data_IF_774035609038
#
_entry.id   IF_774035609038
#
_cell.length_a   1.000
_cell.length_b   1.000
_cell.length_c   1.000
_cell.angle_alpha   90.00
_cell.angle_beta   90.00
_cell.angle_gamma   90.00
#
_symmetry.space_group_name_H-M   'P 1'
#
loop_
_entity.id
_entity.type
_entity.pdbx_description
1 polymer ?
#
# COMPACT_ATOMS: atom_id res chain seq x y z
N UNK A 1 -57.21 10.55 -24.47
CA UNK A 1 -57.56 9.23 -24.47
C UNK A 1 -56.37 8.77 -25.70
N UNK A 2 -55.82 7.60 -25.21
CA UNK A 2 -54.64 7.08 -25.71
C UNK A 2 -54.44 5.72 -24.99
N UNK A 3 -53.22 5.08 -25.02
CA UNK A 3 -52.94 3.85 -24.83
C UNK A 3 -52.76 3.76 -23.64
N UNK A 4 -53.01 2.58 -22.52
CA UNK A 4 -52.89 2.56 -21.57
C UNK A 4 -51.56 1.69 -20.99
N UNK A 5 -50.64 2.20 -20.34
CA UNK A 5 -49.57 1.53 -19.51
C UNK A 5 -49.74 0.75 -18.33
N UNK A 6 -49.24 -0.38 -18.29
CA UNK A 6 -49.37 -1.12 -16.67
C UNK A 6 -48.05 -1.90 -16.46
N UNK A 7 -47.49 -1.41 -15.57
CA UNK A 7 -47.84 -0.82 -14.48
C UNK A 7 -47.65 0.84 -15.17
N UNK A 8 -47.98 2.02 -14.34
CA UNK A 8 -48.48 2.84 -14.91
C UNK A 8 -46.88 3.78 -15.02
N UNK A 9 -47.07 5.09 -15.77
CA UNK A 9 -45.58 5.54 -16.11
C UNK A 9 -45.46 6.25 -15.28
N UNK A 10 -44.21 6.19 -14.48
CA UNK A 10 -43.49 6.58 -13.35
C UNK A 10 -43.84 5.98 -11.90
N UNK A 11 -44.43 4.83 -11.90
CA UNK A 11 -44.75 4.21 -10.75
C UNK A 11 -43.27 3.39 -10.50
N UNK A 12 -43.21 3.41 -9.21
CA UNK A 12 -42.03 2.97 -8.96
C UNK A 12 -41.74 1.47 -8.88
N UNK A 13 -41.16 0.70 -9.19
CA UNK A 13 -41.02 -1.26 -9.57
C UNK A 13 -39.67 -1.46 -8.73
N UNK A 14 -40.47 -2.96 -8.39
CA UNK A 14 -39.02 -3.88 -7.62
C UNK A 14 -38.70 -4.49 -8.88
N UNK A 15 -37.33 -4.54 -8.91
CA UNK A 15 -36.44 -5.37 -9.74
C UNK A 15 -35.73 -6.69 -9.03
N UNK A 16 -35.99 -6.69 -7.79
CA UNK A 16 -34.88 -7.62 -6.76
C UNK A 16 -35.21 -8.74 -7.38
N UNK A 17 -36.54 -9.44 -7.95
CA UNK A 17 -36.75 -10.47 -8.03
C UNK A 17 -36.71 -10.77 -10.04
N UNK A 18 -35.95 -9.80 -10.86
CA UNK A 18 -35.68 -10.17 -12.00
C UNK A 18 -36.38 -8.66 -13.09
N UNK A 19 -37.02 -9.55 -14.11
CA UNK A 19 -37.63 -8.50 -15.16
C UNK A 19 -39.20 -8.38 -14.48
N UNK A 20 -39.80 -6.94 -14.84
CA UNK A 20 -40.80 -6.40 -14.19
C UNK A 20 -41.31 -6.19 -16.31
N UNK A 21 -42.68 -7.06 -16.46
CA UNK A 21 -43.12 -6.54 -17.24
C UNK A 21 -44.38 -5.59 -17.67
N UNK A 22 -44.04 -4.86 -18.19
CA UNK A 22 -45.19 -3.57 -18.93
C UNK A 22 -46.06 -4.06 -19.89
N UNK A 23 -47.40 -3.67 -20.14
CA UNK A 23 -48.18 -4.16 -20.93
C UNK A 23 -48.70 -2.87 -21.55
N UNK A 24 -48.73 -2.54 -22.49
CA UNK A 24 -49.14 -1.20 -23.41
C UNK A 24 -50.77 -1.68 -23.60
N UNK A 25 -51.82 -1.23 -23.36
CA UNK A 25 -53.09 -1.87 -24.21
C UNK A 25 -53.89 -0.63 -25.32
N UNK A 26 -53.72 -0.39 -26.11
CA UNK A 26 -54.69 0.35 -27.25
C UNK A 26 -55.94 0.77 -26.44
N UNK A 27 -56.28 1.96 -27.05
CA UNK A 27 -57.53 2.50 -26.38
C UNK A 27 -58.64 1.98 -26.38
N UNK A 28 -59.00 1.14 -27.43
CA UNK A 28 -60.15 0.32 -27.81
C UNK A 28 -60.02 -0.63 -27.06
N UNK A 29 -58.80 -1.04 -26.79
CA UNK A 29 -58.74 -2.52 -25.48
C UNK A 29 -58.33 -3.99 -26.37
N UNK A 30 -58.41 -3.55 -27.46
CA UNK A 30 -58.21 -4.88 -28.17
C UNK A 30 -56.74 -5.37 -28.61
N UNK A 31 -55.71 -4.14 -28.69
CA UNK A 31 -54.03 -4.38 -28.72
C UNK A 31 -53.44 -4.49 -27.68
N UNK A 32 -52.47 -5.28 -27.48
CA UNK A 32 -51.80 -5.43 -25.87
C UNK A 32 -50.45 -5.50 -26.30
N UNK A 33 -49.34 -5.07 -26.02
CA UNK A 33 -48.06 -5.39 -26.24
C UNK A 33 -47.37 -4.98 -24.77
N UNK A 34 -46.62 -6.73 -24.65
CA UNK A 34 -45.99 -6.70 -23.16
C UNK A 34 -44.39 -6.20 -23.87
N UNK A 35 -43.67 -5.68 -22.96
CA UNK A 35 -41.98 -5.45 -22.53
C UNK A 35 -41.40 -5.85 -21.44
N UNK A 36 -40.59 -6.28 -21.36
CA UNK A 36 -39.55 -7.11 -20.39
C UNK A 36 -38.63 -5.64 -19.74
N UNK A 37 -38.22 -4.90 -18.74
CA UNK A 37 -37.08 -4.60 -18.51
C UNK A 37 -36.74 -4.75 -17.44
N UNK A 38 -35.47 -5.10 -17.35
CA UNK A 38 -34.87 -5.30 -16.72
C UNK A 38 -33.48 -4.43 -16.17
N UNK A 39 -32.86 -4.66 -15.22
CA UNK A 39 -31.29 -4.17 -14.62
C UNK A 39 -30.38 -5.46 -14.76
N UNK A 40 -29.21 -5.11 -15.62
CA UNK A 40 -27.93 -6.29 -15.49
C UNK A 40 -26.82 -4.94 -14.91
N UNK A 41 -26.68 -5.76 -13.82
CA UNK A 41 -25.47 -4.89 -13.00
C UNK A 41 -24.19 -5.77 -13.90
N UNK A 42 -23.24 -4.72 -14.56
CA UNK A 42 -22.11 -5.25 -14.91
C UNK A 42 -21.46 -5.94 -13.36
N UNK A 43 -20.56 -7.00 -13.91
CA UNK A 43 -20.31 -8.27 -12.79
C UNK A 43 -18.91 -6.67 -12.18
N UNK A 44 -19.11 -7.35 -10.73
CA UNK A 44 -17.95 -6.40 -9.93
C UNK A 44 -16.65 -6.64 -10.47
N UNK A 45 -15.85 -6.40 -11.11
CA UNK A 45 -14.68 -6.29 -10.97
C UNK A 45 -13.89 -6.32 -9.81
N UNK A 46 -13.15 -6.89 -8.97
CA UNK A 46 -12.11 -6.31 -8.16
C UNK A 46 -11.08 -6.11 -8.38
N UNK A 47 -10.67 -4.73 -8.14
CA UNK A 47 -8.95 -4.70 -8.63
C UNK A 47 -8.44 -5.25 -7.47
N UNK A 48 -7.21 -6.58 -7.75
CA UNK A 48 -6.64 -6.74 -6.70
C UNK A 48 -4.61 -6.40 -6.71
N UNK A 49 -4.51 -5.53 -6.22
CA UNK A 49 -3.06 -5.72 -6.24
C UNK A 49 -2.57 -6.95 -5.40
N UNK A 50 -1.56 -7.34 -5.94
CA UNK A 50 -0.98 -8.37 -5.60
C UNK A 50 0.36 -8.23 -5.11
N UNK A 51 1.14 -8.34 -3.78
CA UNK A 51 2.66 -8.26 -3.35
C UNK A 51 3.43 -9.72 -3.27
N UNK A 52 4.13 -9.71 -4.07
CA UNK A 52 5.24 -11.62 -3.49
C UNK A 52 5.83 -11.25 -3.38
N UNK A 53 6.75 -9.99 -3.36
CA UNK A 53 8.16 -10.07 -2.95
C UNK A 53 9.14 -11.22 -3.54
N UNK A 54 8.77 -11.07 -4.80
CA UNK A 54 9.48 -12.45 -5.57
C UNK A 54 10.53 -11.64 -6.68
N UNK A 55 10.30 -10.50 -6.80
CA UNK A 55 11.36 -9.53 -7.18
C UNK A 55 11.87 -8.62 -6.34
N UNK A 56 13.46 -9.35 -6.01
CA UNK A 56 14.51 -8.32 -5.78
C UNK A 56 15.83 -8.86 -5.96
N UNK A 57 16.61 -8.11 -5.88
CA UNK A 57 17.83 -7.77 -6.27
C UNK A 57 19.09 -6.91 -5.59
N UNK A 58 20.23 -7.10 -5.79
CA UNK A 58 21.14 -6.15 -5.41
C UNK A 58 21.06 -5.10 -6.14
N UNK A 59 21.22 -3.99 -5.21
CA UNK A 59 20.83 -2.24 -5.95
C UNK A 59 21.78 -2.47 -6.92
N UNK A 60 21.87 -1.79 -8.18
CA UNK A 60 22.57 -1.18 -9.44
C UNK A 60 23.30 0.04 -9.06
N UNK A 61 22.30 1.28 -7.90
CA UNK A 61 22.77 2.62 -7.92
C UNK A 61 23.84 2.24 -6.92
N UNK A 62 25.15 3.73 -7.11
CA UNK A 62 25.93 3.72 -5.73
C UNK A 62 25.44 3.89 -4.27
N UNK A 63 25.71 3.10 -3.11
CA UNK A 63 26.48 1.89 -3.52
C UNK A 63 26.14 0.57 -4.50
N UNK A 64 27.17 -0.15 -5.43
CA UNK A 64 26.34 -0.85 -6.25
C UNK A 64 26.57 -1.87 -5.63
N UNK A 65 25.75 -3.02 -6.02
CA UNK A 65 25.48 -4.26 -4.53
C UNK A 65 25.60 -4.29 -3.47
N UNK A 66 25.43 -3.45 -2.80
CA UNK A 66 25.17 -3.38 -1.24
C UNK A 66 24.47 -3.86 -0.34
N UNK A 67 23.02 -3.96 -0.94
CA UNK A 67 21.78 -3.71 -0.40
C UNK A 67 20.82 -4.30 -1.50
N UNK A 68 19.35 -5.52 -0.58
CA UNK A 68 18.45 -6.06 -1.58
C UNK A 68 17.73 -4.34 -1.95
N UNK A 69 16.94 -4.60 -3.24
CA UNK A 69 15.52 -3.81 -3.84
C UNK A 69 14.64 -4.70 -3.45
N UNK A 70 13.59 -4.00 -3.84
CA UNK A 70 12.42 -4.80 -4.35
C UNK A 70 11.82 -3.84 -5.84
N UNK A 71 11.22 -4.71 -6.64
CA UNK A 71 10.25 -4.13 -7.16
C UNK A 71 9.32 -5.13 -7.76
N UNK A 72 8.17 -4.49 -8.16
CA UNK A 72 6.97 -5.62 -8.90
C UNK A 72 7.22 -5.42 -10.09
N UNK A 73 6.71 -6.42 -11.28
CA UNK A 73 6.88 -6.20 -13.10
C UNK A 73 5.47 -5.96 -13.28
N UNK A 74 5.91 -4.92 -13.76
CA UNK A 74 4.22 -4.39 -15.04
C UNK A 74 4.12 -5.81 -15.50
N UNK A 75 2.67 -5.80 -16.57
CA UNK A 75 2.20 -6.65 -17.63
C UNK A 75 3.28 -6.76 -18.56
N UNK A 76 4.05 -5.47 -18.90
CA UNK A 76 5.00 -5.56 -20.06
C UNK A 76 6.64 -6.38 -19.53
N UNK A 77 6.49 -6.33 -18.32
CA UNK A 77 7.79 -7.07 -17.60
C UNK A 77 8.91 -6.06 -16.79
N UNK A 78 8.79 -4.69 -17.31
CA UNK A 78 9.41 -3.80 -16.57
C UNK A 78 9.18 -3.71 -15.20
N UNK A 79 10.35 -2.92 -14.75
CA UNK A 79 10.15 -2.81 -13.26
C UNK A 79 9.33 -1.71 -13.15
N UNK A 80 8.25 -1.78 -12.05
CA UNK A 80 7.54 -0.66 -11.11
C UNK A 80 8.42 0.37 -10.27
N UNK A 81 9.29 0.07 -9.86
CA UNK A 81 10.51 1.02 -8.61
C UNK A 81 9.49 1.61 -7.88
N UNK A 82 8.30 0.91 -7.33
CA UNK A 82 7.47 1.09 -6.71
C UNK A 82 7.68 0.70 -5.02
N UNK A 83 8.66 0.10 -4.89
CA UNK A 83 9.19 -0.14 -3.73
C UNK A 83 10.46 0.18 -3.10
N UNK A 84 10.60 1.06 -1.55
CA UNK A 84 12.06 1.70 -1.00
C UNK A 84 12.05 0.76 0.73
N UNK A 85 13.42 1.19 0.88
CA UNK A 85 13.68 0.34 2.09
C UNK A 85 14.29 1.72 2.60
N UNK A 86 14.88 1.93 4.17
CA UNK A 86 16.23 2.38 4.91
C UNK A 86 17.13 1.83 4.48
N UNK A 87 17.50 0.79 3.95
CA UNK A 87 18.60 0.61 3.54
C UNK A 87 20.14 1.11 2.73
N UNK A 88 19.59 2.24 2.01
CA UNK A 88 20.48 3.15 1.67
C UNK A 88 20.97 4.09 3.07
N UNK A 89 20.12 4.38 3.60
CA UNK A 89 20.45 5.10 5.19
C UNK A 89 21.14 4.56 6.14
N UNK A 90 20.96 3.20 6.52
CA UNK A 90 22.04 2.23 7.13
C UNK A 90 23.18 1.87 6.03
N UNK A 91 23.69 1.95 4.56
CA UNK A 91 25.10 2.23 4.13
C UNK A 91 25.38 2.80 4.55
N UNK A 92 25.03 4.33 4.82
CA UNK A 92 25.54 5.32 5.20
C UNK A 92 26.40 5.12 6.61
N UNK A 93 25.87 4.57 7.68
CA UNK A 93 25.91 3.71 9.15
C UNK A 93 27.42 2.90 8.91
N UNK A 94 26.73 1.82 8.25
CA UNK A 94 27.43 0.66 7.97
C UNK A 94 28.48 0.29 6.68
N UNK A 95 29.06 1.21 6.41
CA UNK A 95 29.27 0.87 4.55
C UNK A 95 30.15 -0.65 4.24
N UNK A 96 30.62 -1.24 5.58
CA UNK A 96 31.18 -2.64 5.38
C UNK A 96 30.37 -3.80 5.22
N UNK A 97 29.07 -3.54 5.90
CA UNK A 97 27.78 -4.47 5.68
C UNK A 97 27.96 -5.36 4.27
N UNK A 98 27.52 -6.55 4.91
CA UNK A 98 27.46 -7.61 3.59
C UNK A 98 25.86 -7.46 3.27
N UNK A 99 25.38 -7.79 2.06
CA UNK A 99 24.08 -7.96 1.49
C UNK A 99 23.11 -8.65 2.69
N UNK A 100 23.51 -9.77 3.31
CA UNK A 100 22.56 -10.06 4.28
C UNK A 100 22.37 -9.64 5.63
N UNK A 101 23.51 -8.70 6.13
CA UNK A 101 23.24 -7.89 7.15
C UNK A 101 22.75 -6.54 7.10
N UNK A 102 22.19 -6.10 6.49
CA UNK A 102 21.06 -4.87 6.57
C UNK A 102 19.92 -5.18 7.30
N UNK A 103 19.08 -4.42 7.70
CA UNK A 103 17.82 -4.49 8.30
C UNK A 103 16.64 -4.86 7.67
N UNK A 104 16.93 -4.98 6.15
CA UNK A 104 16.02 -4.94 5.32
C UNK A 104 16.18 -6.46 4.20
N UNK A 105 16.20 -7.74 4.30
CA UNK A 105 16.88 -8.48 3.39
C UNK A 105 15.55 -9.30 2.67
N UNK A 106 16.21 -10.16 1.96
CA UNK A 106 14.92 -10.98 0.85
C UNK A 106 15.16 -12.61 2.09
N UNK A 107 14.36 -13.51 2.21
CA UNK A 107 14.60 -14.77 2.65
C UNK A 107 13.70 -15.82 1.71
N UNK A 108 14.37 -16.02 1.03
CA UNK A 108 13.31 -17.67 -0.14
C UNK A 108 12.53 -18.12 0.50
N UNK A 109 12.72 -18.36 1.97
CA UNK A 109 11.64 -19.47 2.66
C UNK A 109 10.47 -18.74 2.96
N UNK A 110 9.40 -18.17 2.49
CA UNK A 110 8.05 -17.50 2.83
C UNK A 110 7.07 -18.33 3.26
N UNK A 111 5.72 -18.15 3.21
CA UNK A 111 4.66 -18.38 3.23
C UNK A 111 4.21 -19.05 1.92
N UNK A 112 4.58 -18.27 0.73
CA UNK A 112 4.44 -18.71 -0.73
C UNK A 112 5.85 -18.19 -1.25
N UNK A 113 7.01 -18.97 -1.80
CA UNK A 113 7.98 -18.49 -2.24
C UNK A 113 8.62 -17.69 -1.05
N UNK A 114 9.32 -16.04 -1.91
CA UNK A 114 9.96 -15.50 -1.34
C UNK A 114 9.09 -14.47 -0.07
N UNK A 115 9.85 -13.96 0.85
CA UNK A 115 9.39 -13.41 1.74
C UNK A 115 10.45 -11.97 2.28
N UNK A 116 10.01 -10.91 2.66
CA UNK A 116 10.76 -10.17 3.58
C UNK A 116 11.00 -9.68 4.43
N UNK A 117 12.43 -10.06 4.88
CA UNK A 117 12.86 -10.22 6.71
C UNK A 117 13.48 -8.57 6.89
N UNK A 118 12.54 -7.89 8.19
CA UNK A 118 12.48 -6.73 8.78
C UNK A 118 13.65 -7.39 10.08
N UNK A 119 14.40 -7.01 10.16
CA UNK A 119 15.23 -6.64 11.50
C UNK A 119 15.67 -5.11 11.76
N UNK A 120 15.64 -5.13 13.23
CA UNK A 120 16.18 -3.25 14.17
C UNK A 120 17.83 -4.36 14.03
N UNK A 121 18.06 -3.48 13.65
CA UNK A 121 19.82 -3.23 14.04
C UNK A 121 20.68 -2.25 14.43
N UNK A 122 21.66 -2.74 14.40
CA UNK A 122 22.72 -1.15 15.39
C UNK A 122 22.97 -0.34 14.35
N UNK A 123 23.03 0.92 14.39
CA UNK A 123 23.66 2.09 13.49
C UNK A 123 25.49 2.07 13.95
N UNK A 124 26.13 1.18 14.54
CA UNK A 124 27.10 2.02 15.63
C UNK A 124 27.05 3.24 16.02
N UNK A 125 28.61 3.81 15.89
CA UNK A 125 28.81 5.27 16.46
C UNK A 125 28.19 6.49 15.64
N UNK A 126 28.70 5.71 14.01
CA UNK A 126 28.01 7.12 13.43
C UNK A 126 26.57 7.35 13.33
N UNK A 127 25.73 6.08 13.33
CA UNK A 127 24.09 6.59 13.43
C UNK A 127 23.73 6.82 14.59
N UNK A 128 24.58 6.55 15.79
CA UNK A 128 24.00 7.65 16.82
C UNK A 128 24.58 8.53 17.49
N UNK A 129 25.54 9.40 16.24
CA UNK A 129 25.93 11.10 15.75
C UNK A 129 24.54 11.46 15.87
N UNK A 130 24.14 10.63 14.25
CA UNK A 130 22.68 11.01 13.80
C UNK A 130 21.39 11.05 14.74
N UNK A 131 21.96 10.80 15.81
CA UNK A 131 20.66 10.14 16.87
C UNK A 131 19.74 9.14 16.56
N UNK A 132 20.04 8.26 15.62
CA UNK A 132 19.55 7.28 15.19
C UNK A 132 20.33 5.72 15.11
N UNK A 133 20.61 5.65 17.09
CA UNK A 133 21.54 4.74 16.85
C UNK A 133 20.90 2.95 17.14
N UNK A 134 19.61 3.19 16.75
CA UNK A 134 19.09 1.43 15.69
C UNK A 134 18.64 2.21 14.62
N UNK A 135 18.37 1.15 13.33
CA UNK A 135 17.68 1.81 12.43
C UNK A 135 16.62 0.12 11.92
N UNK A 136 15.48 0.29 12.01
CA UNK A 136 14.73 -0.54 12.06
C UNK A 136 14.51 -1.17 10.75
N UNK A 137 14.43 -2.19 10.08
CA UNK A 137 13.82 -3.01 8.75
C UNK A 137 12.43 -2.47 8.38
N UNK A 138 12.63 -1.69 7.45
CA UNK A 138 11.31 -1.58 6.77
C UNK A 138 11.39 -1.46 5.26
N UNK A 139 10.07 -1.63 4.80
CA UNK A 139 9.96 -1.69 3.20
C UNK A 139 8.31 -1.13 3.15
N UNK A 140 8.57 0.05 1.80
CA UNK A 140 7.12 0.36 2.02
C UNK A 140 6.98 1.06 0.66
N UNK A 141 6.15 1.26 -0.26
CA UNK A 141 5.39 1.64 -1.36
C UNK A 141 6.23 3.34 -1.06
N UNK A 142 7.08 3.74 -2.30
CA UNK A 142 7.03 5.43 -2.24
C UNK A 142 8.49 5.16 -2.62
N UNK A 143 9.13 6.32 -2.00
CA UNK A 143 10.72 6.80 -2.78
C UNK A 143 11.45 6.49 -1.21
N UNK A 144 13.19 6.35 -0.90
CA UNK A 144 13.93 6.94 -0.14
C UNK A 144 14.80 7.56 -0.36
N UNK A 145 14.82 8.85 -0.15
CA UNK A 145 15.74 10.10 -0.14
C UNK A 145 16.75 10.13 0.80
N UNK A 146 17.97 9.76 0.52
CA UNK A 146 18.99 9.00 0.79
C UNK A 146 19.71 10.48 1.22
N UNK A 147 19.96 11.84 0.81
CA UNK A 147 20.45 12.72 1.23
C UNK A 147 19.67 13.72 2.44
N UNK A 148 18.03 13.47 2.81
CA UNK A 148 17.42 13.66 3.57
C UNK A 148 17.83 12.79 5.05
N UNK A 149 18.44 11.61 4.80
CA UNK A 149 18.29 10.98 6.17
C UNK A 149 19.49 11.31 6.79
N UNK A 150 20.26 12.26 6.63
CA UNK A 150 21.37 12.88 7.29
C UNK A 150 20.78 14.54 8.22
N UNK A 151 20.04 15.12 7.33
CA UNK A 151 19.16 16.30 7.93
C UNK A 151 18.34 16.25 8.62
N UNK A 152 17.38 15.56 8.52
CA UNK A 152 15.99 14.76 8.86
C UNK A 152 15.27 13.36 8.49
N UNK A 153 15.87 12.45 9.14
CA UNK A 153 15.32 10.88 8.74
C UNK A 153 14.17 10.65 8.32
N UNK A 154 13.45 11.63 9.04
CA UNK A 154 11.76 11.22 8.48
C UNK A 154 11.12 11.70 7.68
N UNK A 155 12.25 13.00 7.22
CA UNK A 155 11.55 13.28 5.89
C UNK A 155 12.08 12.15 4.46
N UNK A 156 13.18 11.78 5.09
CA UNK A 156 14.21 10.47 3.68
C UNK A 156 12.85 9.75 3.92
N UNK A 157 11.95 9.36 4.40
CA UNK A 157 10.84 8.43 3.60
C UNK A 157 9.69 9.30 3.42
N UNK A 158 9.58 8.97 1.83
CA UNK A 158 8.22 9.67 1.10
C UNK A 158 7.82 8.34 0.94
N UNK A 159 6.36 8.27 0.91
CA UNK A 159 5.56 7.46 1.05
C UNK A 159 4.49 7.55 -0.40
N UNK A 160 3.89 6.35 -0.99
CA UNK A 160 2.94 6.61 -1.80
C UNK A 160 2.93 6.46 -3.33
N UNK A 161 2.41 5.57 -3.73
CA UNK A 161 2.08 5.77 -5.39
C UNK A 161 0.84 5.78 -5.81
N UNK A 162 0.60 6.63 -7.25
CA UNK A 162 -0.73 6.65 -7.70
C UNK A 162 -1.35 5.48 -7.20
N UNK A 163 -2.95 5.38 -7.33
CA UNK A 163 -3.63 4.71 -7.27
C UNK A 163 -5.45 5.22 -7.75
N UNK A 164 -6.13 5.10 -8.11
CA UNK A 164 -7.26 4.99 -9.23
C UNK A 164 -8.35 4.72 -8.81
N UNK A 165 -8.17 3.06 -7.96
CA UNK A 165 -9.40 2.49 -7.17
C UNK A 165 -9.66 3.11 -5.48
N UNK A 166 -10.73 3.03 -4.80
CA UNK A 166 -10.82 2.70 -3.05
C UNK A 166 -10.40 1.18 -3.20
N UNK A 167 -9.77 1.09 -2.24
CA UNK A 167 -9.39 -0.60 -1.50
C UNK A 167 -10.32 -0.64 -0.35
N UNK A 168 -11.25 -1.81 -0.47
CA UNK A 168 -11.64 -2.18 1.00
C UNK A 168 -11.09 -3.16 1.95
N UNK A 169 -9.78 -3.87 1.60
CA UNK A 169 -9.79 -5.00 2.48
C UNK A 169 -7.70 -5.02 1.98
N UNK A 170 -7.46 -4.97 2.88
CA UNK A 170 -5.83 -5.43 3.14
C UNK A 170 -5.46 -6.73 4.04
N UNK A 171 -4.70 -7.57 3.39
CA UNK A 171 -4.60 -8.90 3.66
C UNK A 171 -3.30 -9.11 3.26
N UNK A 172 -2.16 -10.08 3.99
CA UNK A 172 -1.28 -10.71 3.80
C UNK A 172 -0.91 -11.85 5.07
N UNK A 173 0.51 -12.29 4.84
CA UNK A 173 1.19 -13.05 5.94
C UNK A 173 2.10 -12.87 6.48
N UNK A 174 2.36 -12.73 7.71
CA UNK A 174 3.58 -12.46 8.59
C UNK A 174 3.57 -13.19 9.53
N UNK A 175 5.11 -13.48 9.77
CA UNK A 175 5.52 -13.95 11.11
C UNK A 175 6.42 -12.95 11.93
N UNK A 176 6.28 -12.66 13.27
CA UNK A 176 6.88 -11.61 14.59
C UNK A 176 7.57 -12.18 15.24
N UNK A 177 8.74 -12.41 15.33
CA UNK A 177 9.32 -12.36 16.62
C UNK A 177 10.03 -10.73 17.40
N UNK A 178 9.54 -10.56 18.36
CA UNK A 178 9.90 -9.26 18.99
C UNK A 178 11.54 -9.41 19.56
N UNK A 179 12.33 -8.12 19.72
CA UNK A 179 13.31 -8.29 19.83
C UNK A 179 13.33 -8.42 22.03
N UNK A 180 14.04 -9.26 22.55
CA UNK A 180 14.24 -8.97 23.78
C UNK A 180 14.74 -7.78 24.29
N UNK A 181 15.21 -7.26 23.70
CA UNK A 181 15.51 -5.95 24.88
C UNK A 181 14.73 -4.80 23.81
N UNK A 182 14.36 -3.52 24.58
CA UNK A 182 13.84 -2.44 23.99
C UNK A 182 15.03 -1.43 24.71
N UNK A 183 15.70 -0.67 23.68
CA UNK A 183 16.51 0.66 24.25
C UNK A 183 15.60 1.68 23.90
N UNK A 184 16.35 3.01 24.96
CA UNK A 184 16.32 4.23 24.16
C UNK A 184 17.03 4.69 23.14
N UNK A 185 16.65 6.32 22.68
CA UNK A 185 17.23 6.68 21.68
C UNK A 185 18.92 6.96 22.36
N UNK A 186 19.48 6.87 23.96
CA UNK A 186 20.73 6.66 24.15
C UNK A 186 21.26 5.19 24.42
N UNK A 187 20.80 4.18 23.71
CA UNK A 187 20.77 2.63 23.67
C UNK A 187 20.69 2.48 25.14
N UNK A 188 19.94 2.97 26.08
CA UNK A 188 19.63 2.89 27.33
C UNK A 188 18.85 1.61 27.20
N UNK A 189 18.53 0.34 28.01
CA UNK A 189 17.98 -0.63 28.79
C UNK A 189 16.49 0.08 29.57
N UNK A 190 15.59 0.09 28.70
CA UNK A 190 14.41 0.59 29.18
C UNK A 190 13.24 -0.91 29.76
N UNK A 191 13.80 -1.35 30.96
CA UNK A 191 12.65 -2.45 31.46
C UNK A 191 11.47 -2.44 31.51
N UNK A 192 10.90 -3.60 30.98
CA UNK A 192 9.43 -3.95 31.34
C UNK A 192 8.49 -2.99 29.75
N UNK A 193 8.91 -2.53 28.80
CA UNK A 193 9.06 -2.25 27.58
C UNK A 193 9.45 -3.15 26.26
N UNK A 194 8.10 -3.11 25.52
CA UNK A 194 8.08 -4.23 24.74
C UNK A 194 8.34 -3.38 23.46
N UNK A 195 8.98 -4.27 22.21
CA UNK A 195 8.85 -4.06 20.71
C UNK A 195 8.03 -4.27 20.52
N UNK A 196 6.88 -3.56 19.07
CA UNK A 196 5.98 -4.26 18.22
C UNK A 196 6.41 -3.83 16.65
N UNK A 197 6.02 -4.76 15.97
CA UNK A 197 6.02 -4.40 14.40
C UNK A 197 5.28 -3.71 14.04
N UNK A 198 5.13 -2.71 13.09
CA UNK A 198 4.07 -2.18 12.61
C UNK A 198 3.64 -2.72 11.27
N UNK A 199 2.26 -3.24 10.93
CA UNK A 199 2.52 -3.45 8.99
C UNK A 199 1.06 -2.49 9.58
N UNK A 200 0.77 -1.47 7.93
CA UNK A 200 -0.44 -0.88 7.84
C UNK A 200 -0.48 -0.53 6.04
N UNK A 201 -2.05 -0.15 5.73
CA UNK A 201 -1.86 0.33 4.83
C UNK A 201 -2.48 1.99 4.63
N UNK A 202 -2.01 3.18 4.02
CA UNK A 202 -2.33 4.46 3.88
C UNK A 202 -2.86 4.86 2.79
N UNK A 203 -4.24 5.40 2.76
CA UNK A 203 -4.71 5.75 1.72
C UNK A 203 -4.69 7.23 1.79
N UNK A 204 -3.61 7.92 0.71
CA UNK A 204 -4.36 9.61 0.64
C UNK A 204 -4.51 10.61 -0.13
N UNK A 205 -5.14 11.44 0.01
CA UNK A 205 -5.40 12.65 -1.04
C UNK A 205 -3.78 13.46 -1.32
N UNK A 206 -3.42 12.93 -2.46
CA UNK A 206 -2.06 13.48 -2.93
C UNK A 206 -2.22 15.09 -3.33
N UNK A 207 -3.43 16.19 -3.30
CA UNK A 207 -3.32 17.30 -3.32
C UNK A 207 -4.28 17.90 -2.03
N UNK A 208 -3.35 19.10 -1.76
CA UNK A 208 -4.42 20.09 -1.18
C UNK A 208 -5.52 20.44 -1.69
N UNK A 209 -6.52 21.23 -0.65
CA UNK A 209 -7.27 22.16 -1.10
C UNK A 209 -7.31 23.17 -2.59
N UNK A 210 -5.94 23.72 -2.42
CA UNK A 210 -5.54 24.82 -3.57
C UNK A 210 -5.14 24.00 -4.41
N UNK A 211 -4.61 22.62 -4.58
CA UNK A 211 -4.74 21.46 -5.84
C UNK A 211 -2.98 21.57 -5.78
N UNK A 212 -2.22 21.97 -4.65
CA UNK A 212 -1.28 21.20 -4.73
C UNK A 212 -0.66 20.36 -4.23
N UNK A 213 0.32 19.39 -5.01
CA UNK A 213 1.00 18.27 -4.55
C UNK A 213 1.33 18.14 -3.08
N UNK A 214 0.86 16.81 -2.51
CA UNK A 214 1.26 16.51 -1.21
C UNK A 214 1.83 14.79 -1.38
N UNK A 215 3.13 15.22 -0.50
CA UNK A 215 3.59 13.82 -0.47
C UNK A 215 3.82 13.74 1.52
N UNK A 216 3.88 12.55 1.61
CA UNK A 216 3.80 12.05 2.88
C UNK A 216 4.37 11.47 3.45
N UNK A 217 5.13 11.66 4.85
CA UNK A 217 6.46 11.27 5.28
C UNK A 217 6.55 10.49 6.35
N UNK A 218 7.98 9.90 6.56
CA UNK A 218 7.46 9.30 8.22
C UNK A 218 7.44 9.80 9.24
N UNK A 219 7.04 10.91 9.69
CA UNK A 219 6.62 11.97 10.67
C UNK A 219 5.35 12.11 10.58
N UNK A 220 4.52 11.94 9.63
CA UNK A 220 3.25 12.71 9.30
C UNK A 220 2.05 11.80 8.93
N UNK A 221 2.76 10.40 7.93
CA UNK A 221 1.83 9.51 7.12
C UNK A 221 0.79 8.72 8.26
N UNK A 222 1.00 9.00 9.16
CA UNK A 222 -0.28 8.22 10.21
C UNK A 222 -0.92 9.22 10.51
N UNK A 223 -0.97 10.60 10.71
CA UNK A 223 -1.26 11.82 10.95
C UNK A 223 -2.02 12.64 10.92
N UNK A 224 -1.66 12.99 9.34
CA UNK A 224 -2.02 13.68 8.10
C UNK A 224 -3.24 13.91 7.88
N UNK A 225 -4.34 15.09 7.70
CA UNK A 225 -5.63 15.43 7.32
C UNK A 225 -5.95 14.57 6.38
N UNK A 226 -4.75 14.65 5.19
CA UNK A 226 -4.95 13.68 4.09
C UNK A 226 -5.03 12.65 3.74
N UNK A 227 -5.54 11.81 4.88
CA UNK A 227 -5.24 10.49 5.17
C UNK A 227 -7.42 10.60 5.19
N UNK A 228 -7.49 9.49 4.15
CA UNK A 228 -8.99 9.18 3.75
C UNK A 228 -9.23 7.56 4.06
#
# INVERSE_FOLDING_TARGET
>A
PGATLSPANGSVQDFTNGQVTYTVTSEDGNWKRQYRVGFTFPPVVYEVMKYDFENYFLNENKPVHKYYVWSDKNDDGTLANNWATGNPGFFMSRSSAKPDQYPTVPVEQGYDGACVKLTTSDTDQFGAMAKMPIAAGNLFIGKFDASQALKDAMKATQFGVPVSFKPTKFSGYYRYKRGDVFTDRQKKVMEGKKDYGTIYAVFYDNHDAEGNSIVLYGDNVQTSPQVV
#
